data_IF_018074097994
#
_entry.id   IF_018074097994
#
_cell.length_a   1.000
_cell.length_b   1.000
_cell.length_c   1.000
_cell.angle_alpha   90.00
_cell.angle_beta   90.00
_cell.angle_gamma   90.00
#
_symmetry.space_group_name_H-M   'P 1'
#
loop_
_entity.id
_entity.type
_entity.pdbx_description
1 polymer ?
#
# COMPACT_ATOMS: atom_id res chain seq x y z
N UNK A 1 -24.68 -14.62 6.84
CA UNK A 1 -23.46 -13.90 6.72
C UNK A 1 -22.32 -14.56 6.26
N UNK A 2 -21.48 -14.01 5.86
CA UNK A 2 -19.98 -14.47 5.26
C UNK A 2 -19.64 -13.99 6.66
N UNK A 3 -19.00 -15.19 7.69
CA UNK A 3 -18.07 -15.02 8.83
C UNK A 3 -17.03 -14.58 8.72
N UNK A 4 -16.28 -14.75 7.18
CA UNK A 4 -14.91 -14.57 6.70
C UNK A 4 -15.03 -13.66 6.79
N UNK A 5 -14.45 -12.66 7.95
CA UNK A 5 -14.11 -11.89 8.19
C UNK A 5 -12.57 -10.96 7.44
N UNK A 6 -12.90 -10.40 6.04
CA UNK A 6 -11.62 -9.89 5.57
C UNK A 6 -10.46 -9.36 6.42
N UNK A 7 -9.07 -9.53 6.04
CA UNK A 7 -8.40 -8.94 6.66
C UNK A 7 -8.36 -7.44 6.84
N UNK A 8 -8.94 -6.80 5.92
CA UNK A 8 -9.30 -5.44 5.87
C UNK A 8 -10.04 -5.00 7.46
N UNK A 9 -11.42 -5.84 7.08
CA UNK A 9 -12.60 -5.88 7.68
C UNK A 9 -11.88 -6.02 9.76
N UNK A 10 -10.80 -7.04 9.82
CA UNK A 10 -10.32 -7.23 10.79
C UNK A 10 -9.57 -6.25 11.52
N UNK A 11 -8.80 -5.96 10.47
CA UNK A 11 -8.07 -4.53 10.98
C UNK A 11 -8.71 -3.52 11.27
N UNK A 12 -10.18 -3.12 10.80
CA UNK A 12 -10.72 -2.16 10.74
C UNK A 12 -11.23 -2.28 12.47
N UNK A 13 -11.74 -3.32 12.62
CA UNK A 13 -12.37 -3.65 14.04
C UNK A 13 -11.54 -3.52 14.94
N UNK A 14 -10.05 -3.86 14.91
CA UNK A 14 -8.90 -3.85 15.56
C UNK A 14 -8.65 -1.75 16.08
N UNK A 15 -8.69 -1.72 14.93
CA UNK A 15 -8.17 0.10 14.82
C UNK A 15 -9.35 0.59 15.41
N UNK A 16 -10.77 0.53 15.11
CA UNK A 16 -11.82 0.95 15.88
C UNK A 16 -11.63 1.01 17.27
N UNK A 17 -11.30 -0.15 17.68
CA UNK A 17 -11.53 -0.17 19.69
C UNK A 17 -10.86 0.66 19.99
N UNK A 18 -8.79 1.06 19.51
CA UNK A 18 -8.11 1.38 20.15
C UNK A 18 -8.94 2.84 19.39
N UNK A 19 -9.20 3.42 18.33
CA UNK A 19 -9.47 4.77 17.72
C UNK A 19 -8.48 5.28 16.67
N UNK A 20 -7.65 4.78 16.64
CA UNK A 20 -6.23 4.72 15.77
C UNK A 20 -5.41 3.72 14.89
N UNK A 21 -4.91 4.17 13.67
CA UNK A 21 -4.58 3.05 13.14
C UNK A 21 -3.25 3.88 12.53
N UNK A 22 -2.23 3.20 12.73
CA UNK A 22 -0.86 3.42 12.32
C UNK A 22 -0.23 3.38 10.28
N UNK A 23 -0.25 4.35 9.84
CA UNK A 23 0.18 4.25 8.73
C UNK A 23 1.31 4.66 7.41
N UNK A 24 1.56 4.80 6.62
CA UNK A 24 2.22 5.78 6.04
C UNK A 24 1.19 6.18 4.82
N UNK A 25 1.62 7.34 4.60
CA UNK A 25 1.31 7.92 3.37
C UNK A 25 2.73 8.11 2.70
N UNK A 26 2.19 7.87 0.77
CA UNK A 26 3.11 7.33 -0.36
C UNK A 26 3.10 8.12 -1.16
N UNK A 27 3.89 9.09 -1.56
CA UNK A 27 3.41 9.80 -2.65
C UNK A 27 3.20 8.90 -3.97
N UNK A 28 2.70 9.05 -4.80
CA UNK A 28 2.10 8.22 -6.03
C UNK A 28 2.33 9.12 -7.27
N UNK A 29 3.02 8.61 -8.42
CA UNK A 29 3.39 9.59 -9.97
C UNK A 29 1.45 9.25 -10.22
N UNK A 30 1.11 10.24 -10.64
CA UNK A 30 -0.33 10.52 -11.15
C UNK A 30 -1.36 9.99 -10.56
N UNK A 31 -1.05 9.81 -9.50
CA UNK A 31 -2.40 9.52 -8.94
C UNK A 31 -2.65 10.42 -7.10
N UNK A 32 -3.55 10.62 -6.32
CA UNK A 32 -3.61 10.62 -5.10
C UNK A 32 -2.81 9.95 -4.46
N UNK A 33 -2.11 10.21 -3.22
CA UNK A 33 -0.87 9.42 -2.50
C UNK A 33 -1.82 7.94 -1.50
N UNK A 34 -0.97 7.14 -1.52
CA UNK A 34 -1.64 5.74 -0.99
C UNK A 34 -1.82 6.00 0.24
N UNK A 35 -2.21 5.67 0.94
CA UNK A 35 -2.53 5.42 2.41
C UNK A 35 -2.43 3.48 2.65
N UNK A 36 -1.17 3.33 3.17
CA UNK A 36 -1.14 1.91 3.76
C UNK A 36 -0.44 1.61 4.79
N UNK A 37 -1.22 0.75 5.72
CA UNK A 37 -1.11 0.20 7.05
C UNK A 37 0.34 0.14 7.32
N UNK A 38 0.97 0.02 8.67
CA UNK A 38 2.26 0.12 8.56
C UNK A 38 2.74 -1.47 8.64
N UNK A 39 1.64 -2.19 9.24
CA UNK A 39 1.55 -3.82 10.02
C UNK A 39 2.09 -4.61 9.17
N UNK A 40 1.71 -4.29 7.37
CA UNK A 40 1.80 -4.82 6.18
C UNK A 40 3.30 -4.89 5.59
N UNK A 41 4.22 -3.84 5.81
CA UNK A 41 5.35 -3.49 5.22
C UNK A 41 6.20 -3.87 6.39
N UNK A 42 7.15 -5.24 5.53
CA UNK A 42 7.61 -6.18 6.38
C UNK A 42 9.62 -5.48 6.97
N UNK A 43 9.89 -4.67 4.97
CA UNK A 43 11.12 -3.81 5.18
C UNK A 43 11.13 -3.06 4.20
N UNK A 44 11.50 -2.17 4.50
CA UNK A 44 12.04 -0.67 3.88
C UNK A 44 13.71 -0.86 3.34
N UNK A 45 14.06 -0.66 2.10
CA UNK A 45 15.05 -0.82 1.36
C UNK A 45 15.84 0.52 0.66
N UNK A 46 16.99 0.92 0.47
CA UNK A 46 17.17 1.47 -0.34
C UNK A 46 17.64 0.78 -1.75
N UNK A 47 17.15 1.55 -3.07
CA UNK A 47 16.92 0.83 -4.07
C UNK A 47 17.23 1.13 -5.60
N UNK A 48 17.55 1.44 -6.72
CA UNK A 48 17.77 1.75 -7.55
C UNK A 48 15.89 1.99 -8.52
N UNK A 49 15.76 2.50 -9.21
CA UNK A 49 14.38 2.36 -9.23
C UNK A 49 14.34 1.84 -10.70
N UNK A 50 14.86 1.48 -11.36
CA UNK A 50 15.04 1.34 -12.81
C UNK A 50 14.66 -0.13 -12.99
N UNK A 51 14.46 -1.11 -11.57
CA UNK A 51 14.81 -2.35 -11.33
C UNK A 51 13.73 -3.29 -11.50
N UNK A 52 13.54 -4.48 -12.20
CA UNK A 52 12.35 -4.94 -12.03
C UNK A 52 12.17 -5.96 -10.70
N UNK A 53 13.23 -6.49 -9.79
CA UNK A 53 13.22 -6.99 -9.04
C UNK A 53 13.57 -6.73 -8.00
N UNK A 54 13.40 -6.71 -6.21
CA UNK A 54 14.32 -6.47 -5.68
C UNK A 54 14.70 -7.64 -4.41
N UNK A 55 15.92 -8.19 -4.11
CA UNK A 55 16.47 -8.96 -3.50
C UNK A 55 16.21 -9.19 -2.28
N UNK A 56 15.50 -10.26 -1.41
CA UNK A 56 15.18 -10.03 -0.07
C UNK A 56 14.67 -10.94 0.82
N UNK A 57 15.88 -11.38 1.87
CA UNK A 57 15.90 -12.46 1.90
C UNK A 57 15.96 -13.92 1.38
N UNK A 58 16.94 -13.88 -0.12
CA UNK A 58 17.21 -14.52 -0.86
C UNK A 58 15.96 -15.37 -1.78
N UNK A 59 14.74 -13.90 -1.92
CA UNK A 59 14.08 -13.92 -2.57
C UNK A 59 13.95 -12.67 -3.84
N UNK A 60 13.97 -13.42 -5.29
CA UNK A 60 13.40 -11.87 -5.56
C UNK A 60 12.14 -11.18 -6.25
N UNK A 61 11.70 -10.42 -5.34
CA UNK A 61 10.39 -9.55 -5.49
C UNK A 61 10.14 -9.36 -6.60
N UNK A 62 9.40 -8.59 -7.25
CA UNK A 62 8.74 -8.48 -8.41
C UNK A 62 8.40 -6.62 -8.14
N UNK A 63 8.63 -5.95 -8.25
CA UNK A 63 8.64 -4.76 -8.12
C UNK A 63 7.17 -4.10 -8.58
N UNK A 64 6.55 -3.43 -8.33
CA UNK A 64 4.98 -2.27 -8.63
C UNK A 64 5.98 -1.02 -8.23
N UNK A 65 5.76 -0.49 -9.31
CA UNK A 65 6.78 0.97 -9.79
C UNK A 65 5.75 2.10 -9.53
N UNK A 66 5.35 3.07 -8.20
CA UNK A 66 4.35 3.86 -7.79
C UNK A 66 5.31 5.44 -8.08
N UNK A 67 6.73 5.67 -7.93
CA UNK A 67 7.42 6.85 -8.04
C UNK A 67 7.82 7.34 -8.97
N UNK A 68 8.40 8.26 -8.97
CA UNK A 68 8.63 9.78 -10.61
C UNK A 68 9.23 8.54 -11.17
N UNK A 69 8.70 8.63 -12.71
CA UNK A 69 9.58 8.10 -13.43
C UNK A 69 10.90 8.22 -13.97
N UNK A 70 11.24 9.86 -13.79
CA UNK A 70 12.64 10.04 -14.06
C UNK A 70 13.74 9.60 -13.00
N UNK A 71 12.83 9.46 -11.90
CA UNK A 71 13.95 9.52 -10.50
C UNK A 71 14.77 7.78 -10.35
N UNK A 72 15.81 8.01 -9.90
CA UNK A 72 16.52 6.70 -10.34
C UNK A 72 16.96 6.01 -8.94
N UNK A 73 16.44 6.91 -7.98
CA UNK A 73 16.91 6.56 -6.41
C UNK A 73 15.69 6.46 -5.85
N UNK A 74 15.40 5.64 -5.23
CA UNK A 74 14.14 5.73 -4.45
C UNK A 74 14.60 4.47 -2.86
N UNK A 75 13.05 4.24 -2.74
CA UNK A 75 12.98 3.43 -1.37
C UNK A 75 11.96 1.87 -1.54
N UNK A 76 12.18 0.98 -1.95
CA UNK A 76 11.23 0.10 -2.16
C UNK A 76 11.41 -0.78 -0.99
N UNK A 77 9.76 -0.74 -0.07
CA UNK A 77 8.94 -1.43 0.77
C UNK A 77 8.34 -2.90 0.39
N UNK A 78 9.11 -3.67 0.92
CA UNK A 78 8.75 -5.17 0.96
C UNK A 78 6.71 -5.26 1.74
N UNK A 79 5.98 -5.95 0.43
CA UNK A 79 4.57 -5.81 1.08
C UNK A 79 4.76 -7.22 1.48
N UNK A 80 3.69 -7.61 2.74
CA UNK A 80 3.35 -8.94 2.71
C UNK A 80 2.41 -9.20 1.78
N UNK A 81 1.81 -11.05 1.80
CA UNK A 81 1.06 -11.21 1.12
C UNK A 81 0.36 -12.35 1.74
N UNK A 82 -0.66 -13.07 1.60
CA UNK A 82 -1.72 -14.06 2.77
C UNK A 82 -0.44 -14.95 2.56
N UNK A 83 0.45 -15.40 1.89
CA UNK A 83 1.34 -16.26 1.71
C UNK A 83 2.88 -15.72 1.22
N UNK A 84 4.46 -16.19 1.60
CA UNK A 84 5.34 -15.36 0.87
C UNK A 84 5.25 -15.45 0.06
N UNK A 85 4.77 -16.33 -1.21
CA UNK A 85 5.03 -16.23 -2.71
C UNK A 85 3.90 -14.72 -3.16
N UNK A 86 3.02 -14.11 -2.56
CA UNK A 86 2.56 -12.96 -2.72
C UNK A 86 3.53 -11.58 -2.36
N UNK A 87 4.41 -11.79 -2.09
CA UNK A 87 5.02 -10.73 -1.47
C UNK A 87 5.03 -9.69 -2.68
N UNK A 88 5.93 -8.73 -2.69
CA UNK A 88 6.65 -7.99 -4.01
C UNK A 88 7.00 -6.76 -3.27
N UNK A 89 7.20 -5.65 -3.73
CA UNK A 89 8.07 -4.52 -3.77
C UNK A 89 7.70 -3.17 -4.25
N UNK A 90 7.20 -2.50 -2.96
CA UNK A 90 6.65 -1.35 -3.87
C UNK A 90 7.61 0.11 -3.68
N UNK A 91 7.77 0.24 -4.98
CA UNK A 91 9.21 1.26 -5.29
C UNK A 91 8.34 2.65 -5.41
N UNK A 92 9.08 3.26 -4.17
CA UNK A 92 8.46 4.84 -3.49
C UNK A 92 9.68 5.45 -3.90
N UNK A 93 8.94 6.91 -3.91
CA UNK A 93 10.70 7.97 -4.32
C UNK A 93 11.36 8.17 -2.95
N UNK A 94 10.75 8.13 -2.14
CA UNK A 94 11.86 7.89 -1.18
C UNK A 94 10.60 7.22 -0.21
N UNK A 95 11.33 7.42 1.69
CA UNK A 95 10.69 6.46 2.60
C UNK A 95 9.26 7.22 2.91
N UNK A 96 8.15 6.40 3.14
CA UNK A 96 7.58 7.56 3.22
C UNK A 96 7.17 8.05 4.56
N UNK A 97 6.28 8.93 4.68
CA UNK A 97 5.72 9.70 5.86
C UNK A 97 4.67 8.62 6.74
N UNK A 98 5.60 8.44 7.92
CA UNK A 98 4.53 8.07 9.23
C UNK A 98 3.59 8.67 9.59
N UNK A 99 2.77 7.98 9.89
CA UNK A 99 1.10 8.55 10.61
C UNK A 99 0.50 7.73 11.40
N UNK A 100 -0.31 8.72 12.54
CA UNK A 100 -1.23 8.10 13.20
C UNK A 100 -2.22 8.40 13.07
N UNK A 101 -3.81 8.07 12.26
CA UNK A 101 -4.88 8.08 12.07
C UNK A 101 -5.70 8.16 12.86
N UNK A 102 -6.51 8.92 13.32
CA UNK A 102 -7.94 8.88 14.06
C UNK A 102 -8.76 8.39 13.09
N UNK A 103 -9.52 7.33 13.74
CA UNK A 103 -10.70 6.61 12.71
C UNK A 103 -11.53 7.47 12.00
N UNK A 104 -12.03 8.35 13.52
CA UNK A 104 -13.24 9.18 13.30
C UNK A 104 -13.45 10.21 12.26
N UNK A 105 -11.57 10.40 12.06
CA UNK A 105 -11.21 12.14 10.76
C UNK A 105 -11.18 11.25 9.48
N UNK A 106 -11.26 9.91 9.11
CA UNK A 106 -11.10 9.10 7.94
C UNK A 106 -12.62 9.30 7.15
N UNK A 107 -13.27 9.87 5.89
CA UNK A 107 -14.41 9.85 5.39
C UNK A 107 -14.26 9.12 4.58
N UNK A 108 -15.36 8.31 3.99
CA UNK A 108 -15.28 7.96 2.38
C UNK A 108 -15.39 8.49 1.54
N UNK A 109 -14.65 8.64 0.52
CA UNK A 109 -14.78 9.62 -1.01
C UNK A 109 -15.55 8.59 -1.70
N UNK A 110 -16.69 8.31 -2.31
CA UNK A 110 -17.43 7.86 -2.98
C UNK A 110 -17.10 8.57 -4.48
N UNK A 111 -16.55 9.31 -5.13
CA UNK A 111 -16.11 9.72 -6.31
C UNK A 111 -16.17 8.11 -7.36
N UNK A 112 -16.22 8.21 -8.62
CA UNK A 112 -16.12 7.15 -9.34
C UNK A 112 -14.35 6.76 -9.25
N UNK A 113 -14.04 5.54 -9.33
CA UNK A 113 -12.47 5.40 -9.40
C UNK A 113 -12.40 4.39 -10.78
N UNK A 114 -11.64 4.98 -11.73
CA UNK A 114 -11.23 3.79 -12.71
C UNK A 114 -10.39 3.11 -13.01
N UNK A 115 -9.08 3.21 -11.59
CA UNK A 115 -7.91 2.38 -11.77
C UNK A 115 -8.42 1.08 -11.09
N UNK A 116 -7.63 -0.23 -11.34
CA UNK A 116 -8.24 -1.37 -10.79
C UNK A 116 -7.77 -1.24 -9.54
N UNK A 117 -6.46 -0.92 -9.13
CA UNK A 117 -5.61 -0.89 -8.54
C UNK A 117 -5.59 0.04 -7.14
N UNK A 118 -6.93 0.42 -7.38
CA UNK A 118 -7.64 1.89 -6.26
C UNK A 118 -8.49 0.93 -5.77
N UNK A 119 -8.46 0.29 -4.43
CA UNK A 119 -9.90 -0.08 -3.77
C UNK A 119 -11.00 1.03 -3.23
N UNK A 120 -10.15 1.63 -2.86
CA UNK A 120 -10.96 2.86 -2.38
C UNK A 120 -10.49 3.99 -2.50
N UNK A 121 -11.29 5.81 -2.43
CA UNK A 121 -10.55 6.43 -2.01
C UNK A 121 -11.39 7.23 -0.82
N UNK A 122 -10.43 8.33 0.38
CA UNK A 122 -11.03 8.13 1.45
C UNK A 122 -10.26 9.85 1.51
N UNK A 123 -10.94 10.39 2.68
CA UNK A 123 -10.40 11.59 2.93
C UNK A 123 -10.25 11.98 4.20
N UNK A 124 -9.19 12.74 4.57
CA UNK A 124 -8.68 13.65 5.62
C UNK A 124 -8.71 14.89 5.57
N UNK A 125 -9.85 15.66 6.37
CA UNK A 125 -9.07 17.09 6.36
C UNK A 125 -9.51 17.38 4.93
N UNK A 126 -8.47 18.42 4.22
CA UNK A 126 -8.56 18.51 2.10
C UNK A 126 -8.18 17.70 1.79
N UNK A 127 -7.75 16.31 2.35
CA UNK A 127 -6.73 15.56 1.51
C UNK A 127 -7.62 14.44 0.88
N UNK A 128 -7.10 14.01 -0.36
CA UNK A 128 -7.83 12.83 -0.81
C UNK A 128 -6.68 11.70 -0.85
N UNK A 129 -6.85 10.26 -0.26
CA UNK A 129 -5.60 9.61 -0.87
C UNK A 129 -6.65 8.28 -0.63
N UNK A 130 -5.58 7.17 -1.60
CA UNK A 130 -6.32 6.18 -1.81
C UNK A 130 -5.98 4.97 -1.18
N UNK A 131 -6.82 4.33 -1.43
CA UNK A 131 -6.50 2.92 -0.37
C UNK A 131 -6.01 1.96 -1.61
N UNK A 132 -4.96 1.21 -1.79
CA UNK A 132 -4.45 0.15 -2.97
C UNK A 132 -5.24 -0.98 -2.91
N UNK A 133 -5.78 -1.35 -3.94
CA UNK A 133 -6.02 -2.92 -3.87
C UNK A 133 -4.93 -3.54 -4.19
N UNK A 134 -4.49 -4.37 -3.26
CA UNK A 134 -3.54 -5.55 -3.21
C UNK A 134 -3.53 -6.72 -4.05
N UNK A 135 -4.86 -7.25 -4.17
CA UNK A 135 -5.12 -8.45 -4.90
C UNK A 135 -4.43 -7.94 -6.34
N UNK A 136 -5.15 -6.71 -6.86
CA UNK A 136 -5.08 -6.76 -7.97
C UNK A 136 -3.04 -6.15 -8.07
N UNK A 137 -2.88 -5.67 -7.30
CA UNK A 137 -1.83 -5.29 -7.72
C UNK A 137 -0.94 -6.55 -7.75
N UNK A 138 -0.86 -7.65 -6.72
CA UNK A 138 -0.49 -8.79 -7.26
C UNK A 138 -0.66 -9.75 -8.23
N UNK A 139 -1.90 -9.45 -8.73
CA UNK A 139 -2.29 -10.52 -10.24
C UNK A 139 -1.63 -9.45 -11.14
N UNK A 140 -1.24 -8.06 -11.17
CA UNK A 140 -1.06 -7.54 -12.43
C UNK A 140 0.86 -7.62 -12.43
N UNK A 141 0.97 -8.03 -11.52
CA UNK A 141 2.75 -8.73 -11.22
C UNK A 141 2.95 -10.17 -11.53
N UNK A 142 1.84 -10.33 -12.08
CA UNK A 142 1.96 -12.13 -12.40
C UNK A 142 1.70 -13.19 -10.80
N UNK A 143 1.37 -12.80 -9.48
CA UNK A 143 2.07 -13.26 -8.37
C UNK A 143 -0.02 -14.01 -8.31
N UNK A 144 0.74 -15.21 -7.62
CA UNK A 144 -0.79 -15.98 -7.31
C UNK A 144 -2.01 -15.41 -5.96
N UNK A 145 -3.50 -15.60 -6.30
CA UNK A 145 -3.89 -15.51 -5.51
C UNK A 145 -4.96 -16.53 -5.08
#
# INVERSE_FOLDING_TARGET
MNEQISQQELQYLITVSTGFIDAYIIECHGKNAMLLPQNIVLSALDSDTQVKTVEWHDLHLPVYAINRPEQTEGVALVIEGDDASQRFALMCNEMPKSIRLRISEIVDDESPVNDPTIFQLVRMGDETYHVPNLNKIQASLGLST
#
